data_IF_377628562998
#
_entry.id   IF_377628562998
#
_cell.length_a   1.000
_cell.length_b   1.000
_cell.length_c   1.000
_cell.angle_alpha   90.00
_cell.angle_beta   90.00
_cell.angle_gamma   90.00
#
_symmetry.space_group_name_H-M   'P 1'
#
loop_
_entity.id
_entity.type
_entity.pdbx_description
1 polymer ?
#
# COMPACT_ATOMS: atom_id res chain seq x y z
N UNK A 1 49.63 -54.97 -44.68
CA UNK A 1 49.35 -54.31 -46.02
C UNK A 1 47.68 -54.87 -45.30
N UNK A 2 46.92 -53.50 -44.98
CA UNK A 2 45.71 -53.31 -44.99
C UNK A 2 45.55 -53.44 -43.23
N UNK A 3 45.54 -52.18 -42.46
CA UNK A 3 45.18 -52.11 -41.22
C UNK A 3 43.78 -51.98 -41.13
N UNK A 4 42.99 -52.53 -40.29
CA UNK A 4 41.28 -52.15 -40.59
C UNK A 4 41.29 -51.60 -39.28
N UNK A 5 40.80 -49.98 -39.63
CA UNK A 5 39.92 -49.27 -39.12
C UNK A 5 38.86 -49.34 -38.08
N UNK A 6 38.69 -49.76 -36.85
CA UNK A 6 38.46 -49.71 -35.81
C UNK A 6 37.87 -48.08 -35.72
N UNK A 7 36.76 -47.98 -36.21
CA UNK A 7 36.18 -46.12 -35.22
C UNK A 7 34.80 -46.92 -34.57
N UNK A 8 35.49 -46.50 -33.24
CA UNK A 8 34.40 -46.24 -32.07
C UNK A 8 33.74 -44.81 -32.33
N UNK A 9 32.65 -45.49 -32.99
CA UNK A 9 31.49 -44.49 -32.45
C UNK A 9 31.24 -44.34 -31.42
N UNK A 10 31.99 -42.87 -30.45
CA UNK A 10 31.62 -41.64 -29.61
C UNK A 10 30.48 -41.28 -29.72
N UNK A 11 29.04 -41.95 -29.69
CA UNK A 11 28.32 -41.57 -29.38
C UNK A 11 28.13 -40.62 -28.43
N UNK A 12 27.91 -39.21 -28.82
CA UNK A 12 28.27 -38.24 -28.24
C UNK A 12 26.47 -37.73 -27.45
N UNK A 13 26.44 -38.73 -26.89
CA UNK A 13 25.09 -38.62 -25.77
C UNK A 13 25.14 -36.90 -25.55
N UNK A 14 24.04 -35.75 -26.50
CA UNK A 14 23.78 -34.73 -25.86
C UNK A 14 23.38 -34.49 -24.77
N UNK A 15 23.33 -34.68 -23.94
CA UNK A 15 22.42 -34.27 -22.31
C UNK A 15 21.97 -33.23 -22.40
N UNK A 16 19.97 -32.94 -22.78
CA UNK A 16 19.12 -31.88 -23.01
C UNK A 16 19.52 -31.19 -21.26
N UNK A 17 19.65 -29.86 -21.59
CA UNK A 17 19.67 -29.29 -20.46
C UNK A 17 18.39 -28.07 -20.63
N UNK A 18 17.17 -28.28 -20.31
CA UNK A 18 16.16 -27.52 -20.43
C UNK A 18 15.84 -26.04 -20.13
N UNK A 19 16.59 -25.91 -19.11
CA UNK A 19 16.63 -24.36 -18.62
C UNK A 19 17.98 -23.76 -18.24
N UNK A 20 19.26 -24.28 -18.81
CA UNK A 20 20.23 -23.45 -19.37
C UNK A 20 21.37 -23.76 -18.52
N UNK A 21 20.76 -24.31 -17.32
CA UNK A 21 21.62 -24.22 -16.07
C UNK A 21 23.33 -24.62 -15.72
N UNK A 22 23.69 -25.63 -16.90
CA UNK A 22 24.51 -26.27 -16.98
C UNK A 22 24.66 -27.56 -16.21
N UNK A 23 23.45 -28.21 -15.56
CA UNK A 23 23.65 -29.30 -15.20
C UNK A 23 22.61 -29.88 -16.31
N UNK A 24 22.31 -31.10 -16.25
CA UNK A 24 21.73 -32.37 -17.13
C UNK A 24 20.44 -32.57 -16.65
N UNK A 25 19.59 -32.41 -17.45
CA UNK A 25 18.11 -32.78 -17.22
C UNK A 25 18.16 -34.03 -16.46
N UNK A 26 18.55 -35.10 -16.24
CA UNK A 26 18.39 -36.35 -15.94
C UNK A 26 19.44 -36.48 -14.82
N UNK A 27 20.28 -35.30 -14.31
CA UNK A 27 20.82 -34.64 -12.89
C UNK A 27 20.38 -33.69 -12.60
N UNK A 28 19.22 -33.17 -12.83
CA UNK A 28 18.71 -31.83 -12.57
C UNK A 28 17.46 -32.21 -11.16
N UNK A 29 17.84 -31.37 -10.44
CA UNK A 29 16.42 -31.78 -9.38
C UNK A 29 15.37 -30.48 -9.53
N UNK A 30 15.96 -29.28 -10.72
CA UNK A 30 14.70 -28.54 -11.08
C UNK A 30 14.25 -28.79 -12.13
N UNK A 31 14.34 -29.89 -13.82
CA UNK A 31 14.53 -29.43 -15.09
C UNK A 31 13.85 -28.43 -15.37
N UNK A 32 13.20 -27.21 -14.88
CA UNK A 32 12.47 -26.51 -15.80
C UNK A 32 12.79 -25.10 -15.42
N UNK A 33 13.92 -25.13 -13.99
CA UNK A 33 13.78 -24.24 -13.59
C UNK A 33 15.18 -23.38 -12.75
N UNK A 34 15.97 -22.66 -13.52
CA UNK A 34 17.53 -22.94 -13.20
C UNK A 34 17.91 -22.45 -12.13
N UNK A 35 18.77 -23.90 -11.24
CA UNK A 35 19.32 -23.98 -10.46
C UNK A 35 20.81 -24.49 -10.37
N UNK A 36 22.01 -23.41 -10.23
CA UNK A 36 23.02 -24.24 -10.95
C UNK A 36 23.60 -24.89 -9.55
N UNK A 37 23.58 -24.60 -8.70
CA UNK A 37 24.11 -24.90 -7.07
C UNK A 37 23.15 -26.33 -6.50
N UNK A 38 22.22 -26.58 -7.02
CA UNK A 38 21.52 -27.91 -7.32
C UNK A 38 21.06 -28.34 -5.57
N UNK A 39 20.79 -26.69 -4.63
CA UNK A 39 20.15 -26.91 -2.75
C UNK A 39 18.92 -27.72 -3.19
N UNK A 40 18.56 -28.68 -2.21
CA UNK A 40 17.93 -29.82 -1.82
C UNK A 40 18.17 -29.60 0.09
N UNK A 41 17.68 -28.86 0.28
CA UNK A 41 17.43 -29.09 2.02
C UNK A 41 16.69 -30.23 2.70
N UNK A 42 15.43 -30.66 2.14
CA UNK A 42 14.95 -31.82 2.88
C UNK A 42 15.45 -33.15 1.99
N UNK A 43 16.64 -33.15 0.83
CA UNK A 43 16.74 -34.43 0.49
C UNK A 43 15.92 -35.38 -0.21
N UNK A 44 14.90 -34.87 -1.04
CA UNK A 44 13.72 -35.03 -1.10
C UNK A 44 13.60 -35.43 -2.97
N UNK A 45 14.79 -34.68 -3.91
CA UNK A 45 15.23 -34.33 -4.96
C UNK A 45 14.38 -33.47 -5.69
N UNK A 46 13.53 -33.15 -5.27
CA UNK A 46 12.68 -31.61 -5.74
C UNK A 46 14.18 -30.92 -5.16
N UNK A 47 15.18 -30.32 -6.21
CA UNK A 47 15.31 -29.08 -5.84
C UNK A 47 14.57 -27.50 -5.24
N UNK A 48 15.49 -26.98 -4.21
CA UNK A 48 14.99 -26.12 -3.62
C UNK A 48 14.10 -24.53 -4.46
N UNK A 49 14.61 -24.40 -5.96
CA UNK A 49 14.22 -23.26 -6.70
C UNK A 49 12.75 -23.97 -7.50
N UNK A 50 12.41 -25.12 -7.13
CA UNK A 50 11.24 -25.82 -7.77
C UNK A 50 10.37 -26.79 -6.59
N UNK A 51 11.09 -26.82 -5.27
CA UNK A 51 10.19 -26.78 -4.43
C UNK A 51 9.21 -26.03 -3.62
N UNK A 52 7.93 -26.58 -3.01
CA UNK A 52 6.98 -25.51 -2.14
C UNK A 52 7.41 -25.64 -0.96
N UNK A 53 8.08 -26.30 -0.46
CA UNK A 53 8.48 -27.03 0.86
C UNK A 53 9.85 -27.40 1.31
N UNK A 54 11.27 -26.20 1.29
CA UNK A 54 12.35 -26.66 1.24
C UNK A 54 13.16 -27.65 2.23
N UNK A 55 12.63 -27.51 3.46
CA UNK A 55 13.05 -28.32 4.49
C UNK A 55 12.11 -29.76 4.72
N UNK A 56 10.56 -29.67 4.52
CA UNK A 56 9.78 -30.54 4.77
C UNK A 56 9.50 -30.67 5.70
N UNK A 57 9.30 -29.56 6.60
CA UNK A 57 8.54 -29.59 7.56
C UNK A 57 6.94 -29.18 7.96
N UNK A 58 6.42 -28.97 6.69
CA UNK A 58 5.04 -28.92 6.42
C UNK A 58 4.30 -27.42 6.73
N UNK A 59 5.06 -26.41 6.81
CA UNK A 59 5.14 -25.07 6.53
C UNK A 59 6.02 -24.74 5.11
N UNK A 60 4.87 -24.08 4.02
CA UNK A 60 5.27 -23.76 2.74
C UNK A 60 6.49 -22.49 2.80
N UNK A 61 7.46 -22.34 2.35
CA UNK A 61 8.61 -21.67 1.79
C UNK A 61 8.03 -20.14 1.96
N UNK A 62 6.78 -19.42 1.47
CA UNK A 62 5.75 -18.27 1.59
C UNK A 62 5.92 -17.98 2.75
N UNK A 63 5.62 -18.68 3.74
CA UNK A 63 5.46 -18.50 4.92
C UNK A 63 6.49 -18.92 6.02
N UNK A 64 7.27 -19.76 5.76
CA UNK A 64 8.14 -19.96 6.16
C UNK A 64 9.34 -18.58 6.62
N UNK A 65 9.60 -18.63 7.79
CA UNK A 65 10.53 -17.21 8.07
C UNK A 65 12.43 -18.09 7.23
N UNK A 66 12.23 -19.35 8.46
CA UNK A 66 13.82 -20.45 8.02
C UNK A 66 13.13 -21.63 7.06
N UNK A 67 12.90 -21.60 6.06
CA UNK A 67 13.00 -22.18 4.65
C UNK A 67 13.82 -22.92 4.52
N UNK A 68 15.48 -22.94 5.12
CA UNK A 68 16.20 -24.22 5.11
C UNK A 68 16.23 -25.53 6.19
N UNK A 69 15.66 -25.19 7.76
CA UNK A 69 15.67 -25.30 8.63
C UNK A 69 14.28 -25.97 9.59
N UNK A 70 14.06 -27.62 9.52
CA UNK A 70 12.79 -28.44 9.73
C UNK A 70 12.42 -28.56 10.81
N UNK A 71 12.93 -27.97 11.99
CA UNK A 71 12.09 -27.37 13.07
C UNK A 71 12.38 -26.04 13.60
N UNK A 72 12.75 -24.83 12.40
CA UNK A 72 12.19 -23.37 12.73
C UNK A 72 11.29 -23.04 11.72
N UNK A 73 10.29 -22.35 12.32
CA UNK A 73 9.58 -21.72 11.11
C UNK A 73 9.37 -20.32 10.69
N UNK A 74 9.27 -20.06 12.16
CA UNK A 74 8.99 -17.88 12.81
C UNK A 74 9.94 -17.23 13.92
N UNK A 75 9.87 -16.52 13.15
CA UNK A 75 10.29 -14.85 14.52
C UNK A 75 9.33 -13.79 14.24
N UNK A 76 8.24 -13.94 15.23
CA UNK A 76 7.31 -12.80 15.39
C UNK A 76 7.92 -11.61 15.71
N UNK A 77 8.52 -11.83 16.54
CA UNK A 77 9.30 -10.18 16.97
C UNK A 77 10.70 -9.25 16.87
N UNK A 78 10.98 -10.55 15.91
CA UNK A 78 12.06 -10.13 14.74
C UNK A 78 13.11 -9.52 15.04
N UNK A 79 13.51 -10.66 16.00
CA UNK A 79 15.07 -10.73 16.70
C UNK A 79 15.94 -10.90 16.18
N UNK A 80 15.40 -11.90 14.94
CA UNK A 80 16.60 -12.98 14.30
C UNK A 80 16.52 -14.01 15.03
N UNK A 81 16.21 -14.37 16.18
CA UNK A 81 16.10 -16.18 16.53
C UNK A 81 14.80 -16.70 16.27
N UNK A 82 14.77 -17.68 16.04
CA UNK A 82 13.38 -18.10 15.78
C UNK A 82 12.78 -18.46 16.81
N UNK A 83 11.12 -18.86 17.28
CA UNK A 83 10.80 -18.95 18.19
C UNK A 83 10.95 -20.86 18.89
N UNK A 84 11.24 -21.57 18.36
CA UNK A 84 11.36 -22.39 19.11
C UNK A 84 13.04 -22.49 19.30
N UNK A 85 13.83 -21.89 19.37
CA UNK A 85 14.68 -21.26 20.01
C UNK A 85 15.18 -19.93 20.80
N UNK A 86 13.96 -18.82 20.65
CA UNK A 86 14.06 -17.50 21.44
C UNK A 86 13.54 -18.37 23.02
N UNK A 87 13.70 -17.85 24.04
CA UNK A 87 13.75 -17.82 25.68
C UNK A 87 13.14 -16.90 25.91
N UNK A 88 12.77 -15.82 24.75
CA UNK A 88 11.89 -14.65 24.98
C UNK A 88 11.01 -14.14 23.97
N UNK A 89 10.42 -15.13 23.88
CA UNK A 89 9.31 -15.16 22.03
C UNK A 89 8.48 -13.94 22.15
N UNK A 90 8.23 -12.86 22.80
CA UNK A 90 7.48 -11.58 22.57
C UNK A 90 8.21 -10.71 23.05
N UNK A 91 9.65 -10.26 23.22
CA UNK A 91 10.65 -9.46 24.13
C UNK A 91 9.74 -8.91 25.11
N UNK A 92 9.44 -8.88 25.89
CA UNK A 92 8.78 -8.17 27.04
C UNK A 92 9.64 -8.20 27.96
N UNK A 93 10.77 -9.13 28.02
CA UNK A 93 11.65 -8.83 28.98
C UNK A 93 11.48 -9.77 30.23
N UNK A 94 10.37 -11.34 29.55
CA UNK A 94 10.41 -12.05 30.62
C UNK A 94 10.84 -12.85 30.24
N UNK A 95 11.66 -14.37 30.59
CA UNK A 95 11.54 -15.36 29.51
C UNK A 95 10.35 -16.49 30.08
N UNK A 96 10.23 -17.45 28.75
CA UNK A 96 9.19 -17.96 28.58
C UNK A 96 8.32 -18.64 29.94
N UNK A 97 9.42 -19.58 30.39
CA UNK A 97 9.67 -20.42 31.59
C UNK A 97 9.05 -19.51 33.15
N UNK A 98 8.92 -18.62 32.62
CA UNK A 98 8.64 -17.31 34.19
C UNK A 98 7.31 -16.73 33.28
N UNK A 99 7.05 -16.42 32.04
CA UNK A 99 6.38 -15.81 31.61
C UNK A 99 4.44 -16.81 31.77
N UNK A 100 3.49 -15.47 31.70
CA UNK A 100 2.43 -16.06 31.97
C UNK A 100 1.61 -15.82 30.39
N UNK A 101 2.37 -15.54 29.48
CA UNK A 101 1.66 -14.97 27.92
C UNK A 101 3.09 -15.09 27.30
N UNK A 102 3.61 -16.27 27.23
CA UNK A 102 5.28 -16.32 26.46
C UNK A 102 5.52 -16.20 25.11
N UNK A 103 4.47 -15.78 24.54
CA UNK A 103 4.29 -15.51 22.95
C UNK A 103 3.45 -14.63 22.39
N UNK A 104 3.89 -13.77 21.58
CA UNK A 104 3.05 -12.96 21.03
C UNK A 104 1.19 -13.29 20.46
N UNK A 105 0.53 -12.64 20.52
CA UNK A 105 -0.75 -13.02 20.22
C UNK A 105 -1.08 -13.40 18.32
N UNK A 106 0.06 -13.07 18.01
CA UNK A 106 0.05 -13.10 16.15
C UNK A 106 0.66 -14.17 15.58
N UNK A 107 1.69 -14.91 16.88
CA UNK A 107 1.62 -16.09 16.19
C UNK A 107 0.59 -17.40 17.12
N UNK A 108 0.55 -17.00 18.26
CA UNK A 108 -0.98 -17.89 18.68
C UNK A 108 -2.22 -17.76 17.19
N UNK A 109 -2.37 -16.72 17.50
CA UNK A 109 -3.23 -16.55 15.67
C UNK A 109 -2.85 -17.50 14.84
N UNK A 110 -1.55 -17.09 14.38
CA UNK A 110 -0.59 -17.83 12.53
C UNK A 110 -0.95 -19.53 13.35
N UNK A 111 -0.24 -19.63 14.30
CA UNK A 111 -0.32 -21.15 14.46
C UNK A 111 -1.82 -21.31 14.07
N UNK A 112 -2.76 -20.97 15.25
CA UNK A 112 -4.30 -21.86 14.85
C UNK A 112 -5.04 -21.43 13.71
N UNK A 113 -4.17 -20.70 12.51
CA UNK A 113 -4.98 -20.47 11.58
C UNK A 113 -4.21 -21.02 10.03
N UNK A 114 -2.77 -22.14 10.55
CA UNK A 114 -1.73 -21.75 9.61
C UNK A 114 -2.28 -22.77 8.17
N UNK A 115 -3.12 -23.42 8.58
CA UNK A 115 -3.48 -24.35 7.35
C UNK A 115 -4.40 -23.52 6.25
N UNK A 116 -5.24 -22.73 6.81
CA UNK A 116 -6.03 -21.59 6.76
C UNK A 116 -5.46 -21.03 5.59
N UNK A 117 -4.41 -19.99 6.26
CA UNK A 117 -3.35 -19.14 5.48
C UNK A 117 -2.43 -20.07 4.20
N UNK A 118 -1.95 -21.31 4.72
CA UNK A 118 -1.18 -21.66 3.44
C UNK A 118 -2.20 -22.57 2.08
N UNK A 119 -3.14 -22.53 2.41
CA UNK A 119 -4.66 -22.43 1.62
C UNK A 119 -4.79 -21.64 0.44
N UNK A 120 -4.75 -20.53 1.38
CA UNK A 120 -4.84 -18.94 0.34
C UNK A 120 -3.26 -18.62 -0.04
N UNK A 121 -2.53 -19.04 0.17
CA UNK A 121 -1.37 -19.03 -0.33
C UNK A 121 -1.03 -19.82 -1.68
N UNK A 122 -0.82 -20.51 -1.59
CA UNK A 122 -0.75 -22.13 -2.83
C UNK A 122 -1.46 -21.15 -3.95
N UNK A 123 -2.35 -20.32 -3.91
CA UNK A 123 -3.06 -20.42 -4.98
C UNK A 123 -2.65 -19.00 -5.87
N UNK A 124 -2.07 -19.64 -6.95
CA UNK A 124 -1.09 -18.79 -8.04
C UNK A 124 -2.15 -17.88 -9.12
N UNK A 125 -3.40 -18.06 -8.80
CA UNK A 125 -4.21 -16.88 -9.55
C UNK A 125 -4.37 -15.78 -7.54
N UNK A 126 -3.62 -14.14 -8.56
CA UNK A 126 -3.71 -13.01 -7.87
C UNK A 126 -5.34 -12.74 -6.86
N UNK A 127 -6.37 -12.57 -7.99
CA UNK A 127 -7.56 -12.56 -7.93
C UNK A 127 -7.83 -13.17 -6.55
N UNK A 128 -7.68 -14.96 -6.77
CA UNK A 128 -8.35 -15.96 -5.83
C UNK A 128 -7.56 -15.80 -4.91
N UNK A 129 -6.06 -15.45 -4.65
CA UNK A 129 -5.21 -15.25 -3.20
C UNK A 129 -6.13 -14.03 -2.38
N UNK A 130 -6.22 -13.22 -3.66
CA UNK A 130 -6.62 -11.77 -2.80
C UNK A 130 -7.94 -12.34 -2.08
N UNK A 131 -9.38 -12.89 -2.42
CA UNK A 131 -10.40 -13.28 -2.50
C UNK A 131 -10.13 -14.60 -1.27
N UNK A 132 -9.38 -15.33 -1.12
CA UNK A 132 -9.31 -16.13 0.00
C UNK A 132 -9.02 -15.63 1.29
N UNK A 133 -7.68 -14.20 1.21
CA UNK A 133 -7.54 -13.64 2.36
C UNK A 133 -8.54 -12.64 2.90
N UNK A 134 -9.09 -12.77 2.03
CA UNK A 134 -10.22 -11.74 2.28
C UNK A 134 -11.72 -12.34 2.95
N UNK A 135 -11.76 -13.52 2.66
CA UNK A 135 -12.41 -14.16 3.41
C UNK A 135 -12.70 -14.50 4.39
N UNK A 136 -10.95 -15.26 4.99
CA UNK A 136 -10.25 -15.89 6.25
C UNK A 136 -10.45 -14.46 6.95
N UNK A 137 -9.71 -13.10 6.56
CA UNK A 137 -9.90 -12.21 7.41
C UNK A 137 -11.22 -11.95 8.15
N UNK A 138 -12.34 -11.32 7.26
CA UNK A 138 -13.48 -11.28 7.42
C UNK A 138 -14.04 -12.20 8.75
N UNK A 139 -14.11 -13.47 8.19
CA UNK A 139 -14.91 -14.74 8.86
C UNK A 139 -13.57 -14.84 10.45
N UNK A 140 -12.18 -14.18 10.77
CA UNK A 140 -11.66 -14.47 11.91
C UNK A 140 -11.84 -13.06 12.57
N UNK A 141 -12.16 -11.66 11.90
CA UNK A 141 -12.70 -10.71 12.68
C UNK A 141 -13.71 -11.48 13.42
N UNK A 142 -14.85 -11.68 13.03
CA UNK A 142 -16.46 -12.45 13.68
C UNK A 142 -15.71 -13.46 14.68
N UNK A 143 -14.84 -14.14 14.97
CA UNK A 143 -14.30 -15.07 16.13
C UNK A 143 -13.90 -14.34 17.03
N UNK A 144 -12.87 -13.74 16.30
CA UNK A 144 -12.11 -13.08 17.90
C UNK A 144 -12.69 -12.22 18.68
N UNK A 145 -13.55 -11.17 17.65
CA UNK A 145 -14.31 -9.63 18.18
C UNK A 145 -13.45 -8.86 18.85
N UNK A 146 -11.84 -9.09 18.49
CA UNK A 146 -10.64 -7.60 18.68
C UNK A 146 -10.27 -7.66 17.26
N UNK A 147 -10.35 -6.52 16.62
CA UNK A 147 -10.05 -6.14 15.33
C UNK A 147 -8.53 -5.63 15.63
N UNK A 148 -8.34 -4.80 15.96
CA UNK A 148 -6.81 -4.93 16.80
C UNK A 148 -5.64 -5.95 16.55
N UNK A 149 -6.39 -7.05 17.36
CA UNK A 149 -5.12 -8.23 17.07
C UNK A 149 -5.48 -8.87 15.86
N UNK A 150 -6.51 -8.93 15.17
CA UNK A 150 -6.48 -9.59 13.46
C UNK A 150 -5.87 -8.59 12.90
N UNK A 151 -5.55 -7.43 13.30
CA UNK A 151 -5.03 -6.22 12.42
C UNK A 151 -3.26 -6.22 12.52
N UNK A 152 -2.68 -6.92 13.74
CA UNK A 152 -1.77 -6.98 13.49
C UNK A 152 -1.17 -8.82 13.30
N UNK A 153 -2.17 -9.49 13.53
CA UNK A 153 -2.12 -10.86 12.77
C UNK A 153 -1.99 -10.39 10.93
N UNK A 154 -2.83 -9.32 10.61
CA UNK A 154 -2.32 -9.11 8.96
C UNK A 154 -1.04 -8.18 8.73
N UNK A 155 -0.55 -7.30 9.61
CA UNK A 155 0.89 -7.07 9.28
C UNK A 155 1.59 -7.95 9.51
N UNK A 156 1.65 -8.86 10.51
CA UNK A 156 2.56 -10.07 10.68
C UNK A 156 2.71 -11.07 9.31
N UNK A 157 1.74 -11.34 9.23
CA UNK A 157 1.38 -12.12 7.91
C UNK A 157 2.11 -11.65 6.71
N UNK A 158 2.16 -9.70 6.71
CA UNK A 158 2.89 -9.33 5.60
C UNK A 158 4.05 -9.14 5.95
N UNK A 159 4.83 -9.33 7.14
CA UNK A 159 5.96 -9.67 6.72
C UNK A 159 6.73 -10.65 7.01
N UNK A 160 6.05 -12.03 7.16
CA UNK A 160 6.67 -12.96 6.87
C UNK A 160 6.23 -13.41 5.05
N UNK A 161 5.34 -12.59 4.51
CA UNK A 161 5.64 -12.53 3.02
C UNK A 161 4.45 -13.55 2.85
N UNK A 162 3.96 -14.06 3.33
CA UNK A 162 2.22 -14.75 3.06
C UNK A 162 1.40 -14.00 2.57
N UNK A 163 1.25 -12.88 3.01
CA UNK A 163 0.43 -11.50 2.49
C UNK A 163 1.33 -10.38 1.96
N UNK A 164 1.06 -10.47 0.52
CA UNK A 164 1.60 -9.48 -0.46
C UNK A 164 1.45 -8.03 0.03
N UNK A 165 0.52 -7.84 0.85
CA UNK A 165 -0.05 -6.16 1.14
C UNK A 165 -1.04 -6.48 2.44
N UNK A 166 -0.52 -6.33 3.64
CA UNK A 166 -1.66 -5.83 4.76
C UNK A 166 -2.42 -4.65 4.49
N UNK A 167 -2.71 -3.85 3.96
CA UNK A 167 -3.62 -2.26 3.40
C UNK A 167 -4.77 -3.41 2.65
N UNK A 168 -4.54 -4.57 1.60
CA UNK A 168 -5.87 -4.87 1.06
C UNK A 168 -7.43 -5.79 2.40
N UNK A 169 -6.33 -6.44 2.77
CA UNK A 169 -6.75 -7.17 4.07
C UNK A 169 -7.46 -6.56 5.19
N UNK A 170 -6.86 -5.24 5.36
CA UNK A 170 -7.26 -4.34 6.19
C UNK A 170 -8.43 -4.01 6.44
N UNK A 171 -8.99 -3.62 4.55
CA UNK A 171 -10.19 -3.53 4.12
C UNK A 171 -11.28 -4.38 4.59
N UNK A 172 -11.29 -5.47 4.52
CA UNK A 172 -12.44 -6.14 5.27
C UNK A 172 -12.08 -5.98 6.74
N UNK A 173 -11.13 -5.84 7.66
CA UNK A 173 -11.19 -5.82 8.65
C UNK A 173 -11.70 -4.70 9.35
N UNK A 174 -11.85 -3.58 8.78
CA UNK A 174 -12.12 -1.88 8.73
C UNK A 174 -13.64 -1.95 8.80
N UNK A 175 -13.87 -3.32 7.52
CA UNK A 175 -15.56 -2.87 6.86
C UNK A 175 -16.16 -4.18 8.27
N UNK A 176 -16.07 -4.70 8.76
CA UNK A 176 -16.47 -5.79 9.93
C UNK A 176 -16.43 -4.77 10.88
N UNK A 177 -14.87 -4.19 11.59
CA UNK A 177 -15.22 -3.45 12.53
C UNK A 177 -15.77 -2.63 12.80
N UNK A 178 -16.48 -1.49 11.47
CA UNK A 178 -17.68 -0.93 11.70
C UNK A 178 -19.27 -1.61 11.96
N UNK A 179 -19.69 -3.01 11.64
CA UNK A 179 -21.01 -3.34 11.81
C UNK A 179 -20.80 -3.79 12.94
N UNK A 180 -19.85 -3.92 14.21
CA UNK A 180 -19.61 -4.14 15.04
C UNK A 180 -19.89 -2.85 16.06
N UNK A 181 -19.14 -1.78 15.58
CA UNK A 181 -19.60 -0.40 16.36
C UNK A 181 -19.61 0.20 15.24
N UNK A 182 -20.86 1.17 14.68
CA UNK A 182 -21.18 1.56 14.14
C UNK A 182 -20.71 3.57 14.61
N UNK A 183 -19.52 3.64 15.51
CA UNK A 183 -19.22 4.94 15.33
C UNK A 183 -17.72 5.22 14.68
N UNK A 184 -17.82 5.94 13.62
CA UNK A 184 -16.49 5.96 13.12
C UNK A 184 -15.58 6.91 13.89
N UNK A 185 -15.65 7.88 14.78
CA UNK A 185 -14.57 8.67 14.83
C UNK A 185 -14.58 7.84 16.11
N UNK A 186 -14.88 7.01 16.64
CA UNK A 186 -14.29 5.97 18.21
C UNK A 186 -13.47 5.17 17.54
N UNK A 187 -14.41 4.26 16.76
CA UNK A 187 -13.42 2.97 15.45
C UNK A 187 -12.08 3.44 15.25
N UNK A 188 -12.09 4.52 14.48
CA UNK A 188 -10.35 5.39 13.93
C UNK A 188 -9.75 5.83 15.11
N UNK A 189 -10.11 6.10 16.54
CA UNK A 189 -9.05 7.05 17.01
C UNK A 189 -7.81 6.80 18.02
N UNK A 190 -7.92 4.98 17.64
CA UNK A 190 -6.98 4.65 18.84
C UNK A 190 -6.36 3.29 17.84
N UNK A 191 -6.11 3.89 16.62
CA UNK A 191 -5.93 2.78 15.51
C UNK A 191 -4.63 3.59 15.01
N UNK A 192 -3.19 2.79 15.17
CA UNK A 192 -1.64 3.69 15.02
C UNK A 192 -1.87 3.82 13.49
N UNK A 193 -0.42 4.06 12.80
CA UNK A 193 -0.60 4.83 11.69
C UNK A 193 -0.06 4.31 10.27
N UNK A 194 0.01 2.68 10.63
CA UNK A 194 1.07 1.82 9.92
C UNK A 194 -0.15 1.87 8.15
N UNK A 195 0.55 0.92 7.50
CA UNK A 195 0.29 0.46 5.88
C UNK A 195 -0.87 -0.11 5.85
N UNK A 196 -1.11 -1.34 6.42
CA UNK A 196 -2.12 -1.75 7.01
C UNK A 196 -3.29 -1.24 7.36
N UNK A 197 -3.07 -0.29 8.06
CA UNK A 197 -4.05 0.47 8.90
C UNK A 197 -4.60 1.60 8.12
N UNK A 198 -3.97 2.13 7.22
CA UNK A 198 -4.62 3.10 6.37
C UNK A 198 -5.65 2.03 5.08
N UNK A 199 -5.52 0.73 5.22
CA UNK A 199 -6.75 -0.50 4.63
C UNK A 199 -7.99 -0.57 5.38
N UNK A 200 -7.66 -0.26 6.75
CA UNK A 200 -8.29 -0.56 8.09
C UNK A 200 -9.58 0.79 7.64
N UNK A 201 -8.83 1.80 7.80
CA UNK A 201 -9.43 3.20 7.27
C UNK A 201 -10.23 3.40 6.34
N UNK A 202 -9.95 2.49 5.34
CA UNK A 202 -10.88 2.28 3.69
C UNK A 202 -12.21 1.31 4.22
N UNK A 203 -11.75 0.30 4.83
CA UNK A 203 -12.85 -0.36 5.33
C UNK A 203 -13.94 0.43 6.16
N UNK A 204 -13.51 0.90 7.11
CA UNK A 204 -14.45 1.70 7.62
C UNK A 204 -15.58 2.48 7.02
N UNK A 205 -14.92 3.42 6.42
CA UNK A 205 -15.18 4.26 5.64
C UNK A 205 -16.71 3.54 4.29
N UNK A 206 -16.11 2.28 3.71
CA UNK A 206 -16.48 2.20 2.94
C UNK A 206 -17.72 1.72 3.46
N UNK A 207 -17.76 0.42 4.74
CA UNK A 207 -19.06 0.20 5.19
C UNK A 207 -19.88 1.34 6.02
N UNK A 208 -19.22 2.22 6.46
CA UNK A 208 -20.11 3.93 6.79
C UNK A 208 -21.00 3.89 5.61
N UNK A 209 -20.61 4.62 4.45
CA UNK A 209 -21.12 5.04 3.24
C UNK A 209 -21.51 3.93 2.65
N UNK A 210 -21.54 2.84 3.00
CA UNK A 210 -22.59 1.72 2.32
C UNK A 210 -24.40 1.02 3.03
N UNK A 211 -24.01 1.63 4.71
CA UNK A 211 -24.71 1.58 5.48
C UNK A 211 -25.99 2.62 5.17
N UNK A 212 -25.35 4.30 4.82
CA UNK A 212 -26.11 4.87 4.31
C UNK A 212 -26.47 4.56 3.33
N UNK A 213 -25.86 3.94 2.38
CA UNK A 213 -26.90 4.26 1.43
C UNK A 213 -28.03 2.67 1.16
N UNK A 214 -27.86 1.88 1.75
CA UNK A 214 -28.96 1.05 2.11
C UNK A 214 -29.81 1.70 2.67
N UNK A 215 -29.82 2.35 3.80
CA UNK A 215 -31.16 2.71 4.72
C UNK A 215 -31.23 3.82 3.99
N UNK A 216 -31.20 3.98 2.82
CA UNK A 216 -31.38 5.43 2.07
C UNK A 216 -31.37 6.70 2.64
N UNK A 217 -29.91 6.60 3.27
CA UNK A 217 -29.99 7.93 4.27
C UNK A 217 -29.56 9.00 2.99
N UNK A 218 -29.59 10.50 3.15
CA UNK A 218 -28.82 11.20 2.18
C UNK A 218 -27.34 11.24 2.30
N UNK A 219 -26.66 11.82 1.27
CA UNK A 219 -25.29 12.02 1.74
C UNK A 219 -24.68 12.23 3.26
N UNK A 220 -24.11 11.55 3.64
CA UNK A 220 -23.60 12.52 5.12
C UNK A 220 -22.76 13.55 5.07
N UNK A 221 -22.46 14.37 5.79
CA UNK A 221 -21.48 15.38 5.95
C UNK A 221 -20.18 14.86 6.01
N UNK A 222 -20.02 14.77 4.68
CA UNK A 222 -18.26 13.69 4.55
C UNK A 222 -16.99 14.52 4.81
N UNK A 223 -17.31 16.00 4.73
CA UNK A 223 -16.33 16.98 4.55
C UNK A 223 -15.85 16.46 5.65
N UNK A 224 -16.69 16.92 7.35
CA UNK A 224 -16.31 17.17 8.60
C UNK A 224 -15.78 16.00 8.76
N UNK A 225 -16.21 14.33 8.69
CA UNK A 225 -16.03 13.37 9.21
C UNK A 225 -14.51 13.02 9.96
N UNK A 226 -13.26 13.43 8.93
CA UNK A 226 -11.88 13.40 9.18
C UNK A 226 -11.13 14.82 9.98
N UNK A 227 -12.22 15.47 10.21
CA UNK A 227 -11.62 17.15 11.02
C UNK A 227 -11.06 17.14 12.12
N UNK A 228 -11.30 15.33 13.26
CA UNK A 228 -11.19 15.50 13.84
C UNK A 228 -9.44 14.86 14.11
N UNK A 229 -8.61 14.26 12.50
CA UNK A 229 -7.48 14.04 12.53
C UNK A 229 -6.52 14.60 12.26
N UNK A 230 -7.07 15.79 12.34
CA UNK A 230 -6.28 16.90 11.61
C UNK A 230 -5.35 17.28 12.55
N UNK A 231 -3.64 16.97 11.69
CA UNK A 231 -2.62 17.11 12.23
C UNK A 231 -1.48 15.81 12.14
N UNK A 232 -2.53 14.84 12.02
CA UNK A 232 -1.61 13.35 11.80
C UNK A 232 -1.30 12.95 10.53
N UNK A 233 -1.17 11.97 9.89
CA UNK A 233 -0.94 10.96 9.49
C UNK A 233 -2.21 10.19 9.07
N UNK A 234 -3.15 10.26 10.17
CA UNK A 234 -4.19 9.73 9.49
C UNK A 234 -5.39 10.05 9.06
N UNK A 235 -5.45 11.56 8.78
CA UNK A 235 -6.02 12.29 8.38
C UNK A 235 -5.82 11.65 6.94
N UNK A 236 -4.78 11.64 6.21
CA UNK A 236 -4.42 11.45 4.89
C UNK A 236 -5.10 10.30 4.55
N UNK A 237 -5.35 8.81 5.05
CA UNK A 237 -5.73 7.92 5.03
C UNK A 237 -7.06 7.75 5.06
N UNK A 238 -7.92 8.39 6.42
CA UNK A 238 -9.27 8.96 6.27
C UNK A 238 -9.52 9.68 4.82
N UNK A 239 -9.07 10.45 4.53
CA UNK A 239 -9.34 11.56 3.27
C UNK A 239 -10.10 10.74 1.88
N UNK A 240 -8.35 9.74 1.51
CA UNK A 240 -8.49 8.62 1.21
C UNK A 240 -9.63 7.42 1.19
N UNK A 241 -9.71 7.35 1.95
CA UNK A 241 -10.71 6.06 2.25
C UNK A 241 -12.51 6.76 2.07
N UNK A 242 -12.44 8.16 2.65
CA UNK A 242 -14.15 9.07 2.07
C UNK A 242 -14.18 8.87 0.39
N UNK A 243 -12.51 8.71 0.10
CA UNK A 243 -12.84 8.43 -1.55
C UNK A 243 -13.57 7.13 -2.42
N UNK A 244 -12.89 5.82 -1.16
CA UNK A 244 -13.58 4.36 -1.24
C UNK A 244 -15.35 4.27 -0.96
N UNK A 245 -15.51 5.22 0.21
CA UNK A 245 -16.44 4.94 0.76
C UNK A 245 -17.99 5.51 -0.25
N UNK A 246 -17.15 6.89 -0.86
CA UNK A 246 -18.08 7.33 -2.23
C UNK A 246 -18.65 6.69 -3.33
N UNK A 247 -17.33 5.58 -3.62
CA UNK A 247 -17.81 4.74 -4.71
C UNK A 247 -19.38 3.91 -4.34
N UNK A 248 -18.79 3.36 -3.45
CA UNK A 248 -20.06 2.23 -2.61
C UNK A 248 -21.22 3.11 -2.64
N UNK A 249 -21.40 4.93 -1.73
CA UNK A 249 -22.17 5.09 -1.93
C UNK A 249 -23.13 5.87 -3.24
N UNK A 250 -21.94 5.77 -4.38
CA UNK A 250 -22.65 6.33 -5.55
C UNK A 250 -23.11 5.07 -6.61
N UNK A 251 -22.74 3.81 -5.99
CA UNK A 251 -22.82 2.25 -6.40
C UNK A 251 -21.96 2.23 -7.50
N UNK A 252 -20.78 2.44 -8.07
CA UNK A 252 -19.59 2.69 -8.67
C UNK A 252 -19.77 3.70 -10.29
N UNK A 253 -20.73 4.70 -9.78
CA UNK A 253 -20.58 6.18 -10.36
C UNK A 253 -19.25 6.79 -10.29
N UNK A 254 -18.60 6.56 -11.18
CA UNK A 254 -17.06 7.88 -10.87
C UNK A 254 -17.20 8.93 -10.97
N UNK A 255 -18.32 9.57 -12.19
CA UNK A 255 -18.31 10.70 -12.11
C UNK A 255 -19.32 11.46 -10.97
N UNK A 256 -20.18 10.94 -10.25
CA UNK A 256 -20.65 11.19 -9.23
C UNK A 256 -19.61 11.25 -7.75
N UNK A 257 -18.73 9.84 -8.25
CA UNK A 257 -18.10 9.93 -6.52
C UNK A 257 -16.88 11.03 -6.89
N UNK A 258 -16.41 11.21 -7.76
CA UNK A 258 -15.15 12.34 -8.07
C UNK A 258 -16.11 13.39 -7.86
N UNK A 259 -16.87 13.96 -8.44
CA UNK A 259 -17.67 15.10 -8.57
C UNK A 259 -17.69 15.93 -7.09
N UNK A 260 -17.68 14.85 -5.78
CA UNK A 260 -18.28 15.00 -4.39
C UNK A 260 -16.31 15.47 -4.17
N UNK A 261 -15.63 14.26 -3.97
CA UNK A 261 -13.88 14.96 -4.07
C UNK A 261 -13.97 16.56 -4.47
N UNK A 262 -14.42 16.79 -5.33
CA UNK A 262 -13.76 17.99 -6.04
C UNK A 262 -14.58 18.86 -5.45
N UNK A 263 -15.48 18.82 -4.61
CA UNK A 263 -16.23 20.38 -3.88
C UNK A 263 -15.27 20.27 -1.88
N UNK A 264 -14.18 19.34 -2.11
CA UNK A 264 -13.43 19.75 -0.81
C UNK A 264 -11.83 20.42 -1.65
N UNK A 265 -11.08 20.98 -0.53
CA UNK A 265 -9.67 21.60 -1.05
C UNK A 265 -9.18 20.64 -2.08
N UNK A 266 -8.06 21.53 -2.90
CA UNK A 266 -7.28 20.84 -3.92
C UNK A 266 -6.57 19.59 -3.32
N UNK A 267 -5.61 19.56 -2.12
CA UNK A 267 -5.33 18.56 -1.75
C UNK A 267 -6.31 17.18 -0.89
N UNK A 268 -7.04 17.82 -0.37
CA UNK A 268 -8.19 16.63 -0.07
C UNK A 268 -8.88 15.91 -0.82
N UNK A 269 -8.95 16.86 -2.32
CA UNK A 269 -9.84 16.43 -3.43
C UNK A 269 -8.81 15.50 -4.06
N UNK A 270 -7.47 15.39 -4.42
CA UNK A 270 -6.51 14.44 -4.77
C UNK A 270 -6.39 12.98 -3.92
N UNK A 271 -6.61 13.62 -2.49
CA UNK A 271 -6.27 12.06 -2.03
C UNK A 271 -8.16 11.76 -2.06
N UNK A 272 -8.90 12.16 -1.98
CA UNK A 272 -9.84 11.44 -1.80
C UNK A 272 -10.73 11.11 -3.48
N UNK A 273 -10.43 11.46 -4.32
CA UNK A 273 -9.74 11.30 -5.70
C UNK A 273 -9.32 9.46 -5.65
N UNK A 274 -7.92 9.82 -5.23
CA UNK A 274 -6.92 8.64 -5.05
C UNK A 274 -8.00 7.28 -4.79
N UNK A 275 -8.46 7.86 -3.60
CA UNK A 275 -9.46 6.11 -3.07
C UNK A 275 -10.16 6.04 -3.85
N UNK A 276 -11.32 6.98 -4.73
CA UNK A 276 -12.19 6.98 -5.65
C UNK A 276 -11.45 5.76 -6.60
N UNK A 277 -10.43 6.67 -7.31
CA UNK A 277 -10.00 5.78 -8.35
C UNK A 277 -9.18 4.52 -7.99
N UNK A 278 -8.50 3.73 -6.80
CA UNK A 278 -8.40 3.02 -6.43
C UNK A 278 -9.38 1.97 -6.00
N UNK A 279 -10.42 2.45 -5.51
CA UNK A 279 -11.71 1.43 -5.35
C UNK A 279 -12.47 0.92 -6.50
N UNK A 280 -12.56 2.24 -7.34
CA UNK A 280 -13.36 1.83 -8.83
C UNK A 280 -12.61 1.27 -9.34
N UNK A 281 -11.18 1.40 -10.02
CA UNK A 281 -10.41 0.30 -10.95
C UNK A 281 -10.43 -1.09 -10.03
N UNK A 282 -10.10 -1.25 -9.00
CA UNK A 282 -10.60 -2.57 -8.07
C UNK A 282 -11.73 -3.45 -8.77
N UNK A 283 -12.73 -2.81 -8.22
CA UNK A 283 -14.29 -3.56 -8.61
C UNK A 283 -14.27 -3.52 -9.76
N UNK A 284 -14.05 -2.69 -10.88
CA UNK A 284 -14.09 -2.88 -12.53
C UNK A 284 -13.42 -4.39 -12.78
N UNK A 285 -12.55 -4.26 -12.23
CA UNK A 285 -11.46 -5.50 -12.61
C UNK A 285 -11.93 -7.10 -11.80
N UNK A 286 -12.32 -6.61 -10.56
CA UNK A 286 -13.20 -7.65 -10.24
C UNK A 286 -14.37 -8.44 -10.81
N UNK A 287 -15.38 -7.34 -11.15
CA UNK A 287 -16.41 -8.09 -11.65
C UNK A 287 -16.45 -7.90 -12.98
N UNK A 288 -15.55 -7.50 -13.69
CA UNK A 288 -15.52 -7.68 -15.26
C UNK A 288 -14.91 -8.59 -16.00
N UNK A 289 -13.92 -8.41 -15.31
CA UNK A 289 -12.18 -9.20 -14.92
C UNK A 289 -11.44 -8.68 -15.68
N UNK A 290 -10.00 -9.58 -16.25
CA UNK A 290 -9.01 -8.75 -16.92
C UNK A 290 -9.33 -9.16 -18.59
N UNK A 291 -9.70 -8.27 -19.28
CA UNK A 291 -10.12 -8.35 -20.49
C UNK A 291 -9.60 -7.20 -21.49
N UNK A 292 -9.14 -7.26 -22.61
CA UNK A 292 -8.86 -5.31 -23.03
C UNK A 292 -9.90 -5.26 -23.53
N UNK A 293 -11.43 -4.88 -23.52
CA UNK A 293 -12.22 -4.27 -23.39
C UNK A 293 -12.63 -3.44 -22.13
N UNK A 294 -12.07 -4.35 -21.09
CA UNK A 294 -12.94 -4.01 -19.63
C UNK A 294 -10.98 -2.41 -19.61
N UNK A 295 -9.93 -3.24 -19.43
CA UNK A 295 -8.93 -2.20 -19.30
C UNK A 295 -9.05 -1.12 -19.95
N UNK A 296 -8.70 -1.40 -21.03
CA UNK A 296 -9.02 -0.31 -22.17
C UNK A 296 -9.70 1.14 -22.00
N UNK A 297 -10.88 0.52 -21.84
CA UNK A 297 -12.40 1.74 -21.60
C UNK A 297 -12.02 2.34 -20.03
N UNK A 298 -11.66 1.54 -18.88
CA UNK A 298 -11.76 1.86 -17.31
C UNK A 298 -11.70 3.45 -17.16
N UNK A 299 -10.49 3.90 -17.44
CA UNK A 299 -10.02 4.96 -17.31
C UNK A 299 -9.99 6.34 -18.75
N UNK A 300 -10.96 6.47 -19.54
CA UNK A 300 -11.01 7.20 -20.43
C UNK A 300 -11.32 8.79 -20.36
N UNK A 301 -9.81 9.58 -21.25
CA UNK A 301 -9.93 10.73 -20.62
C UNK A 301 -10.73 12.05 -21.18
N UNK A 302 -11.65 11.31 -22.24
CA UNK A 302 -13.21 11.87 -22.72
C UNK A 302 -14.12 12.17 -21.27
N UNK A 303 -13.92 11.55 -20.00
CA UNK A 303 -14.66 11.78 -19.28
C UNK A 303 -14.03 12.19 -18.09
N UNK A 304 -12.69 12.23 -18.07
CA UNK A 304 -12.45 12.55 -16.29
C UNK A 304 -11.31 13.67 -16.99
N UNK A 305 -10.99 14.70 -15.95
CA UNK A 305 -9.84 16.30 -15.96
C UNK A 305 -8.65 15.46 -15.85
N UNK A 306 -7.72 16.04 -16.49
CA UNK A 306 -6.14 15.59 -16.84
C UNK A 306 -5.89 14.82 -15.45
N UNK A 307 -6.42 15.26 -14.41
CA UNK A 307 -5.07 14.94 -12.92
C UNK A 307 -6.52 13.63 -12.56
N UNK A 308 -7.71 13.45 -12.78
CA UNK A 308 -8.24 12.31 -12.53
C UNK A 308 -8.00 11.59 -13.56
N UNK A 309 -7.43 11.54 -14.65
CA UNK A 309 -7.27 10.76 -15.57
C UNK A 309 -5.86 9.78 -15.42
N UNK A 310 -5.01 10.97 -14.74
CA UNK A 310 -3.47 10.14 -14.48
C UNK A 310 -3.65 9.70 -13.17
N UNK A 311 -4.08 9.33 -12.52
CA UNK A 311 -4.78 9.04 -10.62
C UNK A 311 -5.46 7.70 -11.39
N UNK A 312 -6.58 8.01 -12.42
CA UNK A 312 -7.20 6.38 -12.94
C UNK A 312 -6.25 5.16 -13.17
N UNK A 313 -5.40 6.28 -14.45
CA UNK A 313 -4.22 5.11 -14.99
C UNK A 313 -3.43 4.43 -14.33
N UNK A 314 -2.63 5.32 -12.71
CA UNK A 314 -1.85 4.74 -11.78
C UNK A 314 -2.83 3.71 -10.95
N UNK A 315 -4.21 4.07 -10.28
CA UNK A 315 -4.61 3.32 -9.77
C UNK A 315 -5.28 1.95 -10.73
N UNK A 316 -5.31 1.75 -11.67
CA UNK A 316 -5.23 0.52 -12.62
C UNK A 316 -4.25 0.18 -12.62
N UNK A 317 -2.62 0.77 -12.91
CA UNK A 317 -1.89 -0.20 -12.75
C UNK A 317 -1.46 -0.85 -11.52
N UNK A 318 -1.98 -0.08 -10.25
CA UNK A 318 -1.96 -0.76 -9.26
C UNK A 318 -2.91 -1.74 -8.95
N UNK A 319 -4.12 -1.63 -9.21
CA UNK A 319 -4.77 -2.61 -9.18
C UNK A 319 -3.92 -4.25 -9.89
N UNK A 320 -3.56 -3.73 -11.28
CA UNK A 320 -3.28 -4.91 -12.07
C UNK A 320 -1.89 -5.75 -11.37
N UNK A 321 -1.27 -5.03 -10.77
CA UNK A 321 -0.29 -6.07 -9.39
C UNK A 321 -1.06 -6.88 -8.89
N UNK A 322 -1.68 -6.30 -8.10
CA UNK A 322 -2.11 -7.23 -7.14
C UNK A 322 -3.23 -8.65 -7.96
N UNK A 323 -3.97 -8.08 -8.95
CA UNK A 323 -5.05 -9.06 -9.63
C UNK A 323 -3.71 -10.30 -11.20
N UNK A 324 -2.89 -9.75 -10.44
CA UNK A 324 -1.54 -10.65 -11.61
C UNK A 324 -0.62 -11.23 -10.41
N UNK A 325 -1.09 -11.39 -9.39
CA UNK A 325 0.07 -11.95 -8.49
C UNK A 325 1.48 -11.64 -8.70
N UNK A 326 1.63 -10.17 -8.67
CA UNK A 326 2.67 -9.24 -8.72
C UNK A 326 3.15 -10.18 -9.85
N UNK A 327 3.02 -10.46 -11.21
CA UNK A 327 3.67 -11.25 -12.30
C UNK A 327 3.99 -9.78 -12.92
N UNK A 328 5.62 -9.87 -13.21
CA UNK A 328 5.57 -8.63 -13.69
C UNK A 328 5.40 -8.88 -15.22
N UNK A 329 5.39 -9.83 -16.30
CA UNK A 329 5.16 -9.89 -17.42
C UNK A 329 3.58 -10.00 -17.79
N UNK A 330 3.36 -10.59 -17.22
CA UNK A 330 1.57 -10.90 -17.08
C UNK A 330 0.96 -9.24 -16.51
N UNK A 331 1.31 -8.49 -15.69
CA UNK A 331 0.35 -7.36 -15.54
C UNK A 331 1.24 -6.27 -16.49
N UNK A 332 2.25 -5.94 -16.88
CA UNK A 332 2.83 -5.45 -18.15
C UNK A 332 2.02 -5.41 -18.94
N UNK A 333 1.81 -6.51 -19.73
CA UNK A 333 0.69 -7.16 -20.72
C UNK A 333 -0.70 -6.40 -21.11
N UNK A 334 -1.19 -6.39 -19.67
CA UNK A 334 -2.73 -5.47 -19.45
C UNK A 334 -2.67 -4.15 -20.12
N UNK A 335 -1.27 -3.30 -19.24
CA UNK A 335 -1.32 -2.39 -19.16
C UNK A 335 -1.12 -1.50 -20.80
N UNK A 336 -0.05 -2.94 -21.38
CA UNK A 336 -0.18 -2.12 -22.62
C UNK A 336 -1.33 -2.41 -23.93
N UNK A 337 -2.42 -3.40 -23.25
CA UNK A 337 -3.57 -2.96 -24.07
C UNK A 337 -4.39 -1.56 -24.15
N UNK A 338 -3.74 -0.51 -22.92
CA UNK A 338 -4.21 0.71 -23.08
C UNK A 338 -4.27 1.57 -24.81
N UNK A 339 -5.16 1.52 -25.24
CA UNK A 339 -4.56 2.93 -26.77
C UNK A 339 -3.83 4.02 -26.67
N UNK A 340 -4.40 4.64 -25.14
CA UNK A 340 -3.41 6.00 -25.35
C UNK A 340 -2.28 5.87 -24.70
N UNK A 341 -1.10 6.54 -24.95
CA UNK A 341 0.11 6.52 -24.59
C UNK A 341 0.37 6.80 -23.07
N UNK A 342 -0.02 7.94 -23.04
CA UNK A 342 -0.04 8.68 -21.83
C UNK A 342 -0.50 7.75 -20.73
N UNK A 343 -1.80 7.35 -20.71
CA UNK A 343 -2.79 6.18 -19.71
C UNK A 343 -1.83 5.42 -19.74
N UNK A 344 -1.26 4.75 -20.93
CA UNK A 344 -0.09 3.40 -20.96
C UNK A 344 0.86 3.66 -19.56
N UNK A 345 1.54 4.59 -19.83
CA UNK A 345 3.02 4.73 -19.12
C UNK A 345 2.20 5.50 -17.62
N UNK A 346 1.14 5.79 -17.68
CA UNK A 346 0.55 5.89 -15.99
C UNK A 346 0.43 4.35 -15.39
N UNK A 347 0.01 3.77 -16.12
CA UNK A 347 -0.43 2.45 -15.86
C UNK A 347 0.63 1.62 -15.58
N UNK A 348 2.04 1.80 -16.42
CA UNK A 348 3.01 1.09 -16.38
C UNK A 348 3.88 1.38 -14.63
N UNK A 349 3.65 2.74 -14.89
CA UNK A 349 4.63 3.87 -13.49
C UNK A 349 3.53 3.27 -12.26
N UNK A 350 2.42 2.90 -12.15
CA UNK A 350 1.66 2.33 -10.89
C UNK A 350 2.06 0.88 -10.81
N UNK A 351 1.69 0.16 -11.24
CA UNK A 351 2.06 -0.78 -11.24
C UNK A 351 3.76 -1.43 -11.44
N UNK A 352 4.99 -0.70 -11.76
CA UNK A 352 6.25 -1.20 -11.55
C UNK A 352 6.17 -0.41 -10.28
N UNK A 353 5.93 0.44 -9.72
CA UNK A 353 5.72 1.65 -8.29
C UNK A 353 5.20 0.24 -7.10
N UNK A 354 4.09 -0.27 -7.37
CA UNK A 354 3.84 -1.59 -6.94
C UNK A 354 4.78 -2.90 -6.72
N UNK A 355 5.10 -3.05 -7.82
CA UNK A 355 6.04 -4.35 -7.93
C UNK A 355 7.71 -4.37 -6.86
N UNK A 356 7.75 -3.07 -7.00
CA UNK A 356 8.80 -2.27 -6.60
C UNK A 356 8.91 -2.11 -4.70
N UNK A 357 7.57 -1.91 -4.63
CA UNK A 357 7.42 -1.88 -3.01
C UNK A 357 7.35 -3.26 -2.25
N UNK A 358 6.82 -4.02 -3.30
CA UNK A 358 6.21 -5.28 -2.76
C UNK A 358 7.90 -6.32 -2.64
N UNK A 359 8.40 -5.93 -3.60
CA UNK A 359 9.81 -6.37 -3.50
C UNK A 359 10.80 -5.98 -2.31
N UNK A 360 10.65 -4.53 -2.10
CA UNK A 360 11.34 -3.65 -0.82
C UNK A 360 10.56 -4.34 0.60
N UNK A 361 9.98 -4.84 0.39
CA UNK A 361 9.44 -5.37 1.96
C UNK A 361 10.59 -5.89 2.71
N UNK A 362 11.65 -5.47 3.05
CA UNK A 362 12.47 -4.92 4.24
C UNK A 362 11.97 -3.79 5.29
N UNK A 363 10.73 -4.31 5.72
CA UNK A 363 10.40 -3.66 6.54
C UNK A 363 11.33 -2.89 7.29
N UNK A 364 12.11 -1.94 6.80
CA UNK A 364 12.76 -1.01 7.97
C UNK A 364 11.31 0.26 7.98
N UNK A 365 11.03 0.35 9.34
CA UNK A 365 10.06 0.88 9.60
C UNK A 365 9.88 2.66 9.07
N UNK A 366 9.13 2.87 8.12
CA UNK A 366 9.47 4.42 7.77
C UNK A 366 9.24 5.16 8.73
N UNK A 367 10.35 5.08 9.43
CA UNK A 367 10.21 5.76 11.19
C UNK A 367 9.41 6.96 10.86
N UNK A 368 8.73 7.62 12.20
CA UNK A 368 7.45 8.27 12.29
C UNK A 368 8.12 10.07 11.59
N UNK A 369 9.94 9.88 11.86
CA UNK A 369 10.49 11.04 11.50
C UNK A 369 10.25 11.42 9.71
N UNK A 370 10.35 10.35 9.09
CA UNK A 370 10.33 10.40 7.50
C UNK A 370 8.82 10.30 6.62
N UNK A 371 7.96 10.37 7.65
CA UNK A 371 6.72 10.06 6.60
C UNK A 371 5.87 11.56 6.62
N UNK A 372 5.49 11.71 5.42
CA UNK A 372 5.34 13.57 5.37
C UNK A 372 3.86 13.62 6.02
N UNK A 373 4.04 14.87 6.73
CA UNK A 373 3.04 15.32 7.70
C UNK A 373 2.52 16.09 6.90
N UNK A 374 0.76 15.81 6.97
CA UNK A 374 -0.28 16.50 6.12
C UNK A 374 -0.57 17.42 7.14
N UNK A 375 -0.82 18.83 6.93
CA UNK A 375 -1.16 19.53 8.10
C UNK A 375 -1.92 20.63 7.43
N UNK A 376 -3.92 20.73 7.70
CA UNK A 376 -4.60 21.75 6.91
C UNK A 376 -4.25 22.71 8.01
N UNK A 377 -3.03 24.28 7.96
CA UNK A 377 -3.41 24.73 8.98
C UNK A 377 -5.05 26.01 9.18
N UNK A 378 -5.45 26.31 8.09
CA UNK A 378 -6.64 27.29 8.17
C UNK A 378 -7.46 26.80 7.22
N UNK A 379 -8.96 26.98 7.77
CA UNK A 379 -10.12 26.14 7.42
C UNK A 379 -11.26 27.38 7.13
N UNK A 380 -11.60 28.49 6.72
CA UNK A 380 -13.09 29.11 6.25
C UNK A 380 -13.79 29.08 5.12
N UNK A 381 -15.35 29.07 5.35
CA UNK A 381 -15.91 29.14 4.21
C UNK A 381 -15.59 28.18 2.72
N UNK A 382 -15.03 27.12 3.16
CA UNK A 382 -14.87 25.92 2.11
C UNK A 382 -13.47 26.13 1.53
N UNK A 383 -12.62 27.04 2.08
CA UNK A 383 -11.22 27.21 1.81
C UNK A 383 -10.21 26.90 2.84
N UNK A 384 -8.91 26.57 1.85
CA UNK A 384 -8.40 25.24 3.16
C UNK A 384 -6.68 25.66 2.67
N UNK A 385 -5.42 25.82 3.78
CA UNK A 385 -4.52 26.32 3.35
C UNK A 385 -3.73 25.15 4.13
N UNK A 386 -3.07 24.31 2.52
CA UNK A 386 -2.71 22.99 2.84
C UNK A 386 -1.28 22.87 2.94
N UNK A 387 -0.69 22.16 3.68
CA UNK A 387 0.42 22.10 3.93
C UNK A 387 1.13 20.36 3.69
N UNK A 388 1.96 20.24 3.16
CA UNK A 388 3.05 18.83 2.79
C UNK A 388 4.40 19.11 3.30
N UNK A 389 4.60 18.38 3.93
CA UNK A 389 6.23 18.29 4.81
C UNK A 389 6.30 17.23 5.65
N UNK A 390 7.72 16.37 5.68
CA UNK A 390 8.19 15.61 6.86
C UNK A 390 8.06 16.83 8.39
N UNK A 391 8.31 17.81 7.89
CA UNK A 391 8.53 18.99 9.23
C UNK A 391 7.19 19.47 10.09
N UNK A 392 6.90 19.06 10.89
CA UNK A 392 5.71 19.82 12.09
C UNK A 392 5.41 21.39 12.10
N UNK A 393 4.11 21.60 11.16
CA UNK A 393 4.32 23.06 11.27
C UNK A 393 3.08 23.56 12.59
N UNK A 394 3.38 24.36 13.04
CA UNK A 394 2.90 24.93 14.17
C UNK A 394 2.66 26.71 14.19
N UNK A 395 2.01 26.97 15.20
CA UNK A 395 1.77 28.60 15.03
C UNK A 395 1.43 29.44 13.79
N UNK A 396 0.70 28.81 13.37
CA UNK A 396 0.10 28.91 11.91
C UNK A 396 -0.95 30.35 12.18
N UNK A 397 -0.74 31.41 11.03
CA UNK A 397 -1.89 32.70 11.30
C UNK A 397 -1.49 33.34 9.78
N UNK A 398 -2.95 33.39 9.16
CA UNK A 398 -3.37 34.05 8.16
C UNK A 398 -3.94 35.20 8.87
N UNK A 399 -3.94 36.64 8.02
CA UNK A 399 -4.31 37.63 7.75
C UNK A 399 -5.17 38.02 6.81
N UNK A 400 -6.64 37.78 6.55
CA UNK A 400 -7.18 38.19 5.25
C UNK A 400 -7.12 39.44 5.03
N UNK A 401 -6.77 40.46 5.90
CA UNK A 401 -7.00 41.75 5.01
C UNK A 401 -5.63 42.30 4.76
N UNK A 402 -4.38 41.99 4.89
CA UNK A 402 -3.21 42.29 4.51
C UNK A 402 -2.35 40.62 3.73
N UNK A 403 -3.42 39.68 3.77
CA UNK A 403 -3.41 38.87 2.37
C UNK A 403 -1.51 38.34 3.43
N UNK A 404 -1.47 37.71 4.56
CA UNK A 404 -0.22 37.88 5.28
C UNK A 404 -0.19 36.15 5.55
N UNK A 405 0.32 35.05 5.41
CA UNK A 405 0.95 34.42 5.67
C UNK A 405 2.18 33.72 6.97
N UNK A 406 2.11 33.39 8.18
CA UNK A 406 2.81 33.33 9.17
C UNK A 406 3.15 31.50 9.45
N UNK A 407 3.77 31.20 9.72
CA UNK A 407 4.24 30.02 10.26
C UNK A 407 5.63 29.36 11.04
N UNK A 408 5.58 28.30 12.00
CA UNK A 408 6.98 27.88 12.18
C UNK A 408 6.69 26.49 11.87
N UNK A 409 7.98 25.59 11.76
CA UNK A 409 8.86 24.31 11.92
C UNK A 409 10.08 23.64 12.11
N UNK A 410 9.59 22.60 12.93
CA UNK A 410 10.41 21.88 13.84
C UNK A 410 11.93 21.65 13.23
N UNK A 411 11.77 21.25 12.00
CA UNK A 411 13.08 20.25 11.69
C UNK A 411 13.63 21.47 9.94
N UNK A 412 14.30 21.26 9.28
CA UNK A 412 14.76 21.48 7.78
C UNK A 412 14.16 20.41 7.09
N UNK A 413 13.51 20.67 6.39
CA UNK A 413 12.76 19.66 5.76
C UNK A 413 12.44 20.69 4.15
N UNK A 414 11.59 20.15 2.80
CA UNK A 414 10.77 20.38 2.18
C UNK A 414 9.70 21.09 2.69
N UNK A 415 8.92 22.01 2.35
CA UNK A 415 7.48 22.59 2.90
C UNK A 415 6.45 22.93 1.34
N UNK A 416 5.55 22.29 1.18
CA UNK A 416 4.40 21.83 0.03
C UNK A 416 3.12 22.75 0.80
N UNK A 417 2.98 24.15 -0.08
CA UNK A 417 1.91 24.90 0.72
C UNK A 417 1.03 24.64 -0.40
N UNK A 418 -0.56 24.52 -0.65
CA UNK A 418 -1.45 24.62 -1.56
C UNK A 418 -2.27 25.84 -1.07
N UNK A 419 -1.87 27.26 -1.95
CA UNK A 419 -3.00 28.23 -1.17
C UNK A 419 -4.26 28.67 -2.51
N UNK A 420 -5.49 28.49 -1.98
CA UNK A 420 -6.29 29.49 -2.51
C UNK A 420 -5.65 30.48 -3.57
N UNK A 421 -6.70 30.63 -4.86
CA UNK A 421 -5.97 31.62 -5.50
C UNK A 421 -6.25 33.25 -4.89
N UNK A 422 -7.28 32.82 -4.25
CA UNK A 422 -8.15 33.98 -3.72
C UNK A 422 -7.78 34.66 -2.54
N UNK A 423 -6.83 33.76 -1.51
CA UNK A 423 -6.14 34.32 0.00
C UNK A 423 -4.47 34.44 -0.54
N UNK A 424 -3.78 34.29 -1.93
CA UNK A 424 -2.73 34.85 -1.92
C UNK A 424 -2.78 36.29 -3.16
N UNK A 425 -1.37 37.11 -2.60
CA UNK A 425 -1.87 37.90 -3.63
C UNK A 425 -0.63 37.74 -4.76
N UNK A 426 -1.08 38.49 -5.92
CA UNK A 426 -0.31 38.27 -6.99
C UNK A 426 1.07 38.60 -7.44
N UNK A 427 1.57 39.18 -6.25
CA UNK A 427 3.32 39.33 -5.88
C UNK A 427 3.15 39.02 -4.38
N UNK A 428 4.37 38.29 -4.26
CA UNK A 428 4.31 37.84 -2.81
C UNK A 428 5.86 37.78 -2.71
N UNK A 429 6.53 37.77 -1.67
CA UNK A 429 7.98 37.67 -0.96
C UNK A 429 7.39 36.47 -0.02
N UNK A 430 8.59 35.50 0.45
CA UNK A 430 8.57 34.29 1.07
C UNK A 430 10.25 34.65 2.09
N UNK A 431 9.88 34.59 3.23
CA UNK A 431 11.02 35.16 4.27
C UNK A 431 11.06 33.81 5.46
N UNK A 432 12.60 33.19 5.26
CA UNK A 432 12.38 32.42 6.37
C UNK A 432 13.41 32.95 7.43
N UNK A 433 12.93 33.37 8.86
CA UNK A 433 14.03 33.52 9.81
C UNK A 433 14.51 34.69 9.51
N UNK A 434 13.84 36.12 9.23
CA UNK A 434 14.11 36.95 8.84
C UNK A 434 14.97 36.92 7.38
N UNK A 435 15.07 36.57 7.09
CA UNK A 435 15.88 36.57 5.64
C UNK A 435 14.79 36.10 4.30
N UNK A 436 15.13 36.88 3.27
CA UNK A 436 14.23 36.90 2.27
C UNK A 436 14.42 35.62 1.51
N UNK A 437 14.06 34.64 1.13
CA UNK A 437 14.63 33.56 0.54
C UNK A 437 14.93 33.72 -0.76
N UNK A 438 15.70 33.12 -1.42
CA UNK A 438 16.35 33.13 -2.72
C UNK A 438 15.49 32.14 -3.45
N UNK A 439 14.90 32.71 -5.07
CA UNK A 439 14.68 32.17 -6.08
C UNK A 439 14.44 30.34 -6.12
N UNK A 440 15.85 30.04 -5.93
CA UNK A 440 16.54 28.82 -6.18
C UNK A 440 15.58 28.12 -5.20
N UNK A 441 15.28 28.36 -3.88
CA UNK A 441 14.84 27.24 -2.70
C UNK A 441 13.40 27.79 -2.61
N UNK A 442 12.55 28.75 -3.67
CA UNK A 442 11.00 28.52 -3.98
C UNK A 442 11.03 28.18 -5.33
N UNK A 443 10.33 27.21 -5.18
CA UNK A 443 9.43 26.37 -6.40
C UNK A 443 8.01 27.25 -6.39
N UNK A 444 7.43 27.95 -7.08
CA UNK A 444 5.90 28.38 -7.59
C UNK A 444 5.08 28.05 -9.02
N UNK A 445 4.00 27.00 -8.65
CA UNK A 445 3.07 26.99 -10.09
C UNK A 445 1.95 27.36 -9.24
N UNK A 446 1.39 28.08 -10.58
CA UNK A 446 0.15 28.57 -10.27
C UNK A 446 -0.92 27.82 -10.99
N UNK A 447 -2.28 27.27 -10.35
CA UNK A 447 -3.55 27.06 -11.27
C UNK A 447 -4.43 27.52 -10.98
N UNK A 448 -5.44 27.34 -11.54
CA UNK A 448 -6.76 27.59 -11.99
C UNK A 448 -7.32 28.05 -10.91
N UNK A 449 -7.21 27.47 -9.55
CA UNK A 449 -7.88 27.57 -8.25
C UNK A 449 -6.78 28.15 -6.99
N UNK A 450 -5.98 27.60 -7.69
CA UNK A 450 -4.85 27.30 -6.28
C UNK A 450 -3.26 27.70 -6.56
N UNK A 451 -2.56 27.91 -5.81
CA UNK A 451 -0.90 28.03 -6.45
C UNK A 451 -0.08 27.03 -5.35
N UNK A 452 0.72 26.44 -5.85
CA UNK A 452 1.49 25.57 -4.73
C UNK A 452 2.73 26.51 -4.75
N UNK A 453 3.21 26.35 -3.84
CA UNK A 453 4.39 27.14 -2.92
C UNK A 453 5.22 26.28 -2.56
N UNK A 454 6.46 25.79 -3.22
CA UNK A 454 7.33 24.75 -2.66
C UNK A 454 8.75 25.41 -2.08
N UNK A 455 9.16 25.41 -1.07
CA UNK A 455 10.16 25.99 0.25
C UNK A 455 11.23 24.94 0.40
N UNK A 456 12.55 25.23 0.10
CA UNK A 456 13.38 24.27 0.82
C UNK A 456 14.36 25.35 1.59
N UNK A 457 13.87 25.63 3.58
CA UNK A 457 14.71 26.18 4.18
C UNK A 457 15.82 25.11 4.89
N UNK A 458 17.16 25.45 4.75
CA UNK A 458 18.15 24.93 5.65
C UNK A 458 17.90 24.57 7.13
N UNK A 459 17.57 25.82 7.80
CA UNK A 459 17.48 25.68 9.25
C UNK A 459 15.59 24.94 9.80
N UNK A 460 15.56 24.94 10.66
CA UNK A 460 14.13 24.83 11.19
C UNK A 460 13.94 26.81 11.50
N UNK A 461 12.36 26.99 11.64
CA UNK A 461 12.22 28.69 11.96
C UNK A 461 10.83 28.77 11.68
N UNK A 462 10.81 30.21 11.22
CA UNK A 462 9.75 31.06 11.02
C UNK A 462 9.80 30.97 9.62
N UNK A 463 8.73 31.11 8.81
CA UNK A 463 8.32 31.19 7.33
C UNK A 463 7.14 32.54 7.66
N UNK A 464 7.45 33.87 6.74
CA UNK A 464 6.36 34.66 6.62
C UNK A 464 6.07 34.76 4.93
N UNK A 465 4.77 34.66 4.60
CA UNK A 465 4.64 34.60 3.10
C UNK A 465 3.80 36.48 3.64
N UNK A 466 4.64 37.52 2.78
CA UNK A 466 3.74 38.70 2.53
C UNK A 466 3.85 39.16 1.13
N UNK A 467 2.50 40.49 1.21
CA UNK A 467 2.46 40.76 -0.30
C UNK A 467 3.56 41.75 -0.53
N UNK A 468 3.67 42.16 -1.98
CA UNK A 468 4.86 42.27 -2.24
C UNK A 468 4.63 43.73 -2.62
#
# INVERSE_FOLDING_TARGET
>A
MVLVISILSIQFTFFEDADGDGISDIQDNCQAIPNPLQSDFDLDKVGNACDSDDDNDGIVDSVDAFDENPIEWADFDYDNIGSVEDPDDDNDDILDIEDENPTLLEEHLTQNHIQEIQNCDIIDDGTGRLLCYSNFFNDLVKQEKNNSDVLNLALALSKLGAVDDCHFVSHEIGYVGFEENPNVIEILRDVDSTICRGGYYHGVMTAYFHDAKENNKSLPEYKDICNDLIGSSDYQDCIHGLGHGLVHFYQGDLTASTNSCHQMSFYQSSLCVGGTMMQYTDEQLTRNGLTANNISKMCTSLNLSSLDYQQCNVSLGLSLAYHTNHDLEKGKSFCEMISDEKGKSFCLYGFEGEIKNAQEYKVSPITKETREIFQPQWTKQGSIIDFRSPAIISNFVYDENIKIIQFSFNKPSYIIMYIPNNLLSEKYMVVVNGLVLQSTMIDTQSYKDYTMIRIQPESAGIVLITTL
#
